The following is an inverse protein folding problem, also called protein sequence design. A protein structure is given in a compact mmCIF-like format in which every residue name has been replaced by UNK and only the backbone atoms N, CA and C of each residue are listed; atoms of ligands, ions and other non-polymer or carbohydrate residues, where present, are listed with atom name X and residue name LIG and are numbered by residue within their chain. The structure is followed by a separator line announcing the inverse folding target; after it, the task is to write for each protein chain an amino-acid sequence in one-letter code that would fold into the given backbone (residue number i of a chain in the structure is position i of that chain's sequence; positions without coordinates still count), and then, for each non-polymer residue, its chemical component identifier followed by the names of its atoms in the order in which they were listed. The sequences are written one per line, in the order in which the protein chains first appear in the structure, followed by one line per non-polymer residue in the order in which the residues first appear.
data_IF_900637920131
#
_entry.id   IF_900637920131
#
_cell.length_a   1.000
_cell.length_b   1.000
_cell.length_c   1.000
_cell.angle_alpha   90.00
_cell.angle_beta   90.00
_cell.angle_gamma   90.00
#
_symmetry.space_group_name_H-M   'P 1'
#
loop_
_entity.id
_entity.type
_entity.pdbx_description
1 polymer ?
#
# COMPACT_ATOMS: atom_id res chain seq x y z
N UNK A 1 14.37 -16.69 0.09
CA UNK A 1 13.87 -15.53 -0.13
C UNK A 1 12.45 -15.50 -0.96
N UNK A 2 11.48 -14.54 -1.06
CA UNK A 2 10.78 -14.48 -2.07
C UNK A 2 11.12 -13.60 -3.24
N UNK A 3 10.80 -14.27 -4.18
CA UNK A 3 11.24 -13.66 -5.46
C UNK A 3 10.73 -13.07 -6.33
N UNK A 4 9.64 -12.41 -6.43
CA UNK A 4 8.40 -11.79 -6.32
C UNK A 4 8.57 -10.13 -5.78
N UNK A 5 9.35 -10.23 -4.53
CA UNK A 5 9.76 -8.49 -3.93
C UNK A 5 10.91 -8.56 -4.49
N UNK A 6 11.44 -7.48 -4.75
CA UNK A 6 12.47 -6.81 -4.81
C UNK A 6 13.55 -6.99 -3.50
N UNK A 7 14.89 -8.03 -3.59
CA UNK A 7 15.53 -7.30 -2.76
C UNK A 7 16.69 -6.29 -2.91
N UNK A 8 15.92 -5.33 -2.49
CA UNK A 8 16.23 -3.85 -2.67
C UNK A 8 18.19 -3.53 -2.23
N UNK A 9 19.09 -3.15 -2.83
CA UNK A 9 20.35 -2.59 -2.75
C UNK A 9 20.11 -2.20 -1.12
N UNK A 10 20.84 -2.31 -0.18
CA UNK A 10 20.75 -2.11 1.58
C UNK A 10 21.28 -0.75 0.92
N UNK A 11 21.07 -0.05 1.61
CA UNK A 11 21.78 2.20 2.00
C UNK A 11 22.12 1.92 3.81
N UNK A 12 23.28 2.66 4.12
CA UNK A 12 23.12 3.08 5.36
C UNK A 12 21.98 3.99 5.87
N UNK A 13 21.72 3.88 7.17
CA UNK A 13 20.83 4.29 7.61
C UNK A 13 19.22 3.51 7.91
N UNK A 14 19.34 2.11 6.69
CA UNK A 14 17.97 1.20 6.34
C UNK A 14 18.20 0.35 7.63
N UNK A 15 16.96 0.29 8.04
CA UNK A 15 16.72 -1.27 8.82
C UNK A 15 16.74 -2.20 8.14
N UNK A 16 17.43 -3.17 8.65
CA UNK A 16 17.63 -4.36 8.05
C UNK A 16 17.94 -5.70 9.36
N UNK A 17 17.25 -7.19 8.82
CA UNK A 17 17.86 -7.87 9.18
C UNK A 17 19.43 -8.68 8.76
N UNK A 18 20.41 -9.12 9.53
CA UNK A 18 21.41 -9.76 8.61
C UNK A 18 21.70 -11.22 9.48
N UNK A 19 21.27 -12.10 8.82
CA UNK A 19 21.63 -13.53 8.97
C UNK A 19 23.35 -14.00 8.83
N UNK A 20 23.75 -14.13 10.09
CA UNK A 20 25.36 -14.81 10.41
C UNK A 20 25.58 -15.88 10.34
N UNK A 21 26.53 -16.79 10.25
CA UNK A 21 26.63 -17.79 10.46
C UNK A 21 28.14 -17.99 11.35
N UNK A 22 28.16 -18.51 12.93
CA UNK A 22 29.17 -18.24 13.41
C UNK A 22 29.66 -19.98 14.24
N UNK A 23 30.45 -20.55 13.87
CA UNK A 23 30.70 -21.78 14.75
C UNK A 23 29.65 -23.05 14.04
N UNK A 24 28.98 -22.50 13.15
CA UNK A 24 28.13 -23.37 12.45
C UNK A 24 26.42 -22.75 12.73
N UNK A 25 26.70 -22.30 13.69
CA UNK A 25 25.53 -21.63 14.41
C UNK A 25 24.82 -20.60 13.38
N UNK A 26 24.04 -20.25 12.89
CA UNK A 26 23.02 -19.18 12.85
C UNK A 26 22.38 -18.28 13.34
N UNK A 27 22.80 -17.01 13.48
CA UNK A 27 21.99 -15.63 14.18
C UNK A 27 21.68 -14.94 13.51
N UNK A 28 20.13 -13.73 14.20
CA UNK A 28 20.32 -13.07 12.70
C UNK A 28 20.58 -11.18 13.71
N UNK A 29 21.09 -10.52 13.37
CA UNK A 29 21.29 -8.98 13.81
C UNK A 29 20.35 -8.64 13.26
N UNK A 30 19.36 -7.54 13.77
CA UNK A 30 18.46 -6.74 13.52
C UNK A 30 18.45 -4.93 13.88
N UNK A 31 18.62 -4.24 12.95
CA UNK A 31 19.44 -3.23 13.20
C UNK A 31 19.14 -2.27 12.23
N UNK A 32 20.31 -1.13 12.19
CA UNK A 32 20.26 0.34 11.41
C UNK A 32 21.83 -0.04 11.11
N UNK A 33 22.10 0.02 9.35
CA UNK A 33 23.42 -0.14 8.56
C UNK A 33 23.80 1.54 8.70
N UNK A 34 25.17 1.29 9.88
CA UNK A 34 26.26 2.57 9.81
C UNK A 34 27.25 2.60 8.87
N UNK A 35 27.55 1.41 8.49
CA UNK A 35 28.24 1.24 7.52
C UNK A 35 28.55 0.36 6.22
N UNK A 36 28.58 0.09 5.14
CA UNK A 36 28.48 -1.30 4.18
C UNK A 36 29.39 -1.83 4.01
N UNK A 37 30.49 -1.21 4.26
CA UNK A 37 32.20 -1.88 3.85
C UNK A 37 33.59 -0.97 4.96
N UNK A 38 33.96 -2.19 6.35
CA UNK A 38 32.85 -3.70 6.66
C UNK A 38 31.49 -3.43 6.69
N UNK A 39 30.54 -3.87 6.94
CA UNK A 39 29.11 -4.32 7.33
C UNK A 39 28.86 -4.05 8.82
N UNK A 40 28.47 -2.59 9.15
CA UNK A 40 28.41 -2.61 10.76
C UNK A 40 26.61 -2.08 10.29
N UNK A 41 25.98 -3.26 11.71
CA UNK A 41 24.91 -2.95 12.06
C UNK A 41 24.49 -2.25 13.61
N UNK A 42 24.00 -1.29 13.49
CA UNK A 42 23.62 -1.01 15.11
C UNK A 42 22.22 -1.95 15.47
N UNK A 43 22.11 -2.66 16.63
CA UNK A 43 21.02 -2.95 16.76
C UNK A 43 19.80 -2.45 17.44
N UNK A 44 18.54 -2.53 16.65
CA UNK A 44 17.59 -1.74 17.29
C UNK A 44 16.90 -1.64 18.75
N UNK A 45 16.22 -0.87 18.99
CA UNK A 45 15.13 -0.78 20.26
C UNK A 45 14.10 -1.28 20.14
N UNK A 46 13.02 -1.70 20.61
CA UNK A 46 12.06 -2.54 20.65
C UNK A 46 10.95 -1.79 19.64
N UNK A 47 10.36 -2.28 18.63
CA UNK A 47 9.39 -1.26 18.16
C UNK A 47 10.25 -0.80 16.41
N UNK A 48 11.86 -0.86 16.08
CA UNK A 48 12.29 -0.84 15.08
C UNK A 48 13.15 0.32 15.15
N UNK A 49 12.75 1.14 16.39
CA UNK A 49 13.56 2.56 16.30
C UNK A 49 15.30 2.36 16.59
N UNK A 50 15.89 3.28 16.02
CA UNK A 50 17.48 3.59 15.91
C UNK A 50 17.28 3.46 17.83
N UNK A 51 19.00 2.81 18.06
CA UNK A 51 19.23 2.81 19.31
C UNK A 51 20.69 3.15 19.88
N UNK A 52 21.29 3.50 20.72
CA UNK A 52 22.27 3.83 21.10
C UNK A 52 23.38 2.70 21.50
N UNK A 53 22.65 1.20 21.34
CA UNK A 53 23.00 0.15 21.60
C UNK A 53 24.35 -0.30 20.98
N UNK A 54 25.55 -1.12 21.09
CA UNK A 54 26.88 -1.22 20.56
C UNK A 54 26.97 -1.54 19.40
N UNK A 55 27.29 -1.54 17.94
CA UNK A 55 27.74 -1.43 16.67
C UNK A 55 27.84 -3.13 17.09
N UNK A 56 27.40 -3.64 15.96
CA UNK A 56 28.03 -5.07 15.70
C UNK A 56 28.92 -5.16 14.00
N UNK A 57 30.06 -5.41 13.99
CA UNK A 57 30.42 -5.61 12.63
C UNK A 57 30.42 -7.11 11.99
N UNK A 58 29.86 -7.62 10.92
CA UNK A 58 29.66 -8.77 10.33
C UNK A 58 30.85 -8.63 9.18
N UNK A 59 31.70 -9.74 9.64
CA UNK A 59 32.79 -9.81 8.63
C UNK A 59 32.12 -10.73 7.35
N UNK A 60 32.24 -10.47 5.73
CA UNK A 60 32.25 -10.93 4.73
C UNK A 60 32.07 -12.34 4.57
N UNK A 61 33.11 -12.76 5.58
CA UNK A 61 32.57 -14.74 5.68
C UNK A 61 31.42 -14.86 6.12
N UNK A 62 31.04 -14.41 7.33
CA UNK A 62 30.08 -14.77 8.13
C UNK A 62 28.53 -14.38 7.25
N UNK A 63 28.39 -12.87 7.09
CA UNK A 63 27.36 -13.07 6.32
C UNK A 63 26.51 -13.76 5.31
N UNK A 64 25.45 -14.54 5.46
CA UNK A 64 24.68 -15.84 4.57
C UNK A 64 23.82 -14.74 4.05
N UNK A 65 23.28 -13.74 4.42
CA UNK A 65 21.88 -13.24 4.02
C UNK A 65 22.13 -11.53 4.72
N UNK A 66 21.51 -10.87 3.56
CA UNK A 66 21.17 -9.58 4.48
C UNK A 66 20.07 -9.14 3.30
N UNK A 67 18.54 -8.74 4.49
CA UNK A 67 17.37 -7.72 3.78
C UNK A 67 16.83 -6.69 4.83
N UNK A 68 16.60 -5.67 3.44
CA UNK A 68 15.83 -4.56 4.44
C UNK A 68 14.84 -4.94 4.56
N UNK A 69 14.69 -4.42 6.18
CA UNK A 69 12.80 -4.45 6.74
C UNK A 69 12.32 -2.77 6.49
N UNK A 70 11.25 -3.12 6.88
CA UNK A 70 10.18 -1.76 6.99
C UNK A 70 10.84 -1.02 8.31
N UNK A 71 10.86 0.27 8.19
CA UNK A 71 11.53 1.11 9.06
C UNK A 71 11.16 1.18 10.15
N UNK A 72 9.84 0.59 10.69
CA UNK A 72 9.25 0.19 11.40
C UNK A 72 9.11 -1.38 12.04
N UNK A 73 8.87 -2.17 13.24
CA UNK A 73 8.43 -3.43 13.24
C UNK A 73 6.74 -3.49 12.86
N UNK A 74 6.57 -4.33 11.94
CA UNK A 74 5.33 -4.54 11.25
C UNK A 74 5.20 -6.17 11.68
N UNK A 75 3.83 -6.14 12.62
CA UNK A 75 3.09 -7.52 12.56
C UNK A 75 2.35 -8.18 11.51
N UNK A 76 2.24 -9.78 11.48
CA UNK A 76 1.42 -9.63 10.12
C UNK A 76 -0.62 -9.25 10.61
N UNK A 77 -0.74 -9.18 11.41
CA UNK A 77 -1.74 -8.61 11.85
C UNK A 77 -1.83 -7.05 11.35
N UNK A 78 -0.92 -6.13 11.29
CA UNK A 78 -0.86 -4.79 10.96
C UNK A 78 -0.88 -4.86 9.34
N UNK A 79 -0.44 -5.84 8.83
CA UNK A 79 -0.76 -5.93 7.36
C UNK A 79 -2.07 -6.14 7.15
N UNK A 80 -2.33 -7.30 7.72
CA UNK A 80 -3.82 -7.55 7.62
C UNK A 80 -4.75 -6.47 7.74
N UNK A 81 -4.71 -5.79 9.04
CA UNK A 81 -5.98 -4.10 8.96
C UNK A 81 -5.61 -3.46 8.08
N UNK A 82 -4.44 -2.80 7.26
CA UNK A 82 -4.20 -2.22 6.11
C UNK A 82 -5.25 -2.63 5.19
N UNK A 83 -5.15 -3.89 4.74
CA UNK A 83 -4.84 -4.92 3.74
C UNK A 83 -7.08 -5.05 3.71
N UNK A 84 -7.50 -5.37 5.16
CA UNK A 84 -8.53 -5.59 5.29
C UNK A 84 -9.49 -3.73 5.12
N UNK A 85 -9.15 -2.89 5.34
CA UNK A 85 -9.20 -0.92 5.46
C UNK A 85 -9.45 -0.95 3.78
N UNK A 86 -8.16 -1.42 3.02
CA UNK A 86 -7.99 -1.04 1.52
C UNK A 86 -9.33 -2.32 0.72
N UNK A 87 -9.68 -3.40 1.31
CA UNK A 87 -10.28 -4.20 0.64
C UNK A 87 -11.88 -3.30 1.09
N UNK A 88 -12.32 -2.87 2.03
CA UNK A 88 -13.58 -2.03 2.03
C UNK A 88 -13.87 -0.90 1.44
N UNK A 89 -12.57 0.15 1.10
CA UNK A 89 -12.42 0.79 0.07
C UNK A 89 -12.56 0.28 -1.21
N UNK A 90 -12.43 -0.81 -1.90
CA UNK A 90 -12.55 -1.19 -2.88
C UNK A 90 -12.93 -2.60 -2.95
N UNK A 91 -15.30 -2.72 -2.68
CA UNK A 91 -15.57 -3.67 -2.73
C UNK A 91 -15.55 -5.20 -3.78
N UNK A 92 -15.61 -4.15 -5.01
CA UNK A 92 -15.83 -4.65 -6.03
C UNK A 92 -17.14 -4.76 -6.40
N UNK A 93 -18.43 -5.20 -7.14
CA UNK A 93 -19.28 -5.39 -7.42
C UNK A 93 -20.22 -6.84 -7.18
N UNK A 94 -19.45 -7.37 -6.71
CA UNK A 94 -19.65 -8.91 -5.91
C UNK A 94 -18.06 -9.06 -5.29
N UNK A 95 -18.85 -9.48 -4.02
CA UNK A 95 -16.89 -9.85 -2.78
C UNK A 95 -17.70 -11.52 -2.32
N UNK A 96 -16.92 -12.06 -1.77
CA UNK A 96 -16.95 -13.05 -1.40
C UNK A 96 -15.91 -13.71 -0.54
N UNK A 97 -16.13 -14.49 0.53
CA UNK A 97 -14.67 -15.46 1.27
C UNK A 97 -14.93 -16.98 0.36
N UNK A 98 -13.51 -17.74 0.60
CA UNK A 98 -13.64 -18.73 -0.13
C UNK A 98 -13.87 -19.44 1.22
N UNK A 99 -14.19 -21.10 1.13
CA UNK A 99 -14.82 -21.82 1.90
C UNK A 99 -14.47 -21.77 3.32
N UNK A 100 -12.84 -21.77 3.51
CA UNK A 100 -11.92 -22.04 4.70
C UNK A 100 -11.99 -20.59 4.93
N UNK A 101 -12.32 -19.54 4.26
CA UNK A 101 -12.20 -17.74 5.32
C UNK A 101 -10.97 -17.22 5.44
N UNK A 102 -10.39 -17.85 4.30
CA UNK A 102 -8.77 -17.60 4.22
C UNK A 102 -9.36 -16.26 2.96
N UNK A 103 -9.85 -16.20 1.92
CA UNK A 103 -8.91 -15.43 0.86
C UNK A 103 -10.45 -14.80 1.17
N UNK A 104 -10.41 -13.49 0.71
CA UNK A 104 -11.58 -12.81 0.43
C UNK A 104 -11.33 -12.47 -1.33
N UNK A 105 -12.40 -12.50 -2.50
CA UNK A 105 -12.54 -12.76 -3.70
C UNK A 105 -13.14 -11.70 -3.83
N UNK A 106 -13.16 -10.89 -5.04
CA UNK A 106 -13.71 -9.56 -5.23
C UNK A 106 -13.81 -9.01 -6.75
N UNK A 107 -14.47 -9.35 -7.16
CA UNK A 107 -15.24 -8.77 -9.07
C UNK A 107 -15.80 -7.64 -9.15
N UNK A 108 -14.69 -6.63 -9.85
CA UNK A 108 -15.84 -5.37 -10.17
C UNK A 108 -15.97 -5.41 -11.33
N UNK A 109 -15.16 -4.03 -12.08
CA UNK A 109 -15.46 -3.71 -13.41
C UNK A 109 -14.33 -4.03 -14.55
N UNK A 110 -13.27 -4.70 -13.78
CA UNK A 110 -12.09 -4.79 -14.68
C UNK A 110 -10.65 -3.95 -14.60
N UNK A 111 -11.18 -2.76 -14.00
CA UNK A 111 -10.28 -1.41 -14.10
C UNK A 111 -9.24 -1.37 -13.20
N UNK A 112 -9.43 -1.56 -11.75
CA UNK A 112 -8.76 -1.47 -10.51
C UNK A 112 -8.29 -3.22 -10.03
N UNK A 113 -6.94 -3.73 -10.54
CA UNK A 113 -6.67 -4.76 -9.11
C UNK A 113 -7.29 -4.56 -8.00
N UNK A 114 -7.58 -3.82 -6.91
CA UNK A 114 -8.26 -3.51 -6.20
C UNK A 114 -9.58 -4.15 -5.81
N UNK A 115 -10.09 -4.02 -6.72
CA UNK A 115 -11.56 -4.32 -6.82
C UNK A 115 -11.40 -5.61 -7.46
N UNK A 116 -10.84 -6.22 -8.15
CA UNK A 116 -10.77 -7.25 -9.21
C UNK A 116 -9.45 -8.20 -8.46
N UNK A 117 -9.28 -8.51 -7.39
CA UNK A 117 -8.31 -9.66 -6.71
C UNK A 117 -8.91 -10.15 -5.90
N UNK A 118 -8.34 -11.48 -5.20
CA UNK A 118 -8.41 -12.51 -4.26
C UNK A 118 -7.11 -11.60 -3.36
N UNK A 119 -7.84 -11.75 -2.24
CA UNK A 119 -6.60 -11.23 -1.15
C UNK A 119 -6.33 -12.06 -0.15
N UNK A 120 -5.29 -12.73 0.62
CA UNK A 120 -5.54 -13.28 1.88
C UNK A 120 -5.83 -12.27 3.22
N UNK A 121 -7.09 -12.58 3.84
CA UNK A 121 -7.41 -11.76 4.83
C UNK A 121 -7.88 -12.34 6.16
N UNK A 122 -7.51 -13.85 5.78
CA UNK A 122 -7.83 -14.63 6.97
C UNK A 122 -7.05 -14.80 8.09
N UNK A 123 -7.09 -15.20 9.05
CA UNK A 123 -6.04 -15.18 9.95
C UNK A 123 -5.04 -16.13 9.24
N UNK A 124 -5.57 -17.06 9.24
CA UNK A 124 -3.91 -18.25 8.77
C UNK A 124 -3.33 -18.15 7.35
N UNK A 125 -4.02 -17.06 7.00
CA UNK A 125 -4.22 -17.05 5.25
C UNK A 125 -2.71 -17.38 5.08
N UNK A 126 -1.10 -17.19 5.78
CA UNK A 126 -0.37 -17.38 5.74
C UNK A 126 0.44 -18.41 5.74
N UNK A 127 -0.17 -19.16 5.99
CA UNK A 127 0.38 -20.58 6.61
C UNK A 127 -0.49 -21.66 5.42
N UNK A 128 -1.83 -21.43 4.82
CA UNK A 128 -2.69 -22.59 4.83
C UNK A 128 -2.05 -22.15 2.78
N UNK A 129 -2.49 -23.61 2.09
CA UNK A 129 -2.79 -23.30 0.86
C UNK A 129 -3.55 -22.52 -0.08
N UNK A 130 -2.99 -21.85 -0.75
CA UNK A 130 -4.32 -21.26 -1.44
C UNK A 130 -4.80 -22.12 -2.61
N UNK A 131 -6.53 -22.00 -2.07
CA UNK A 131 -7.46 -22.61 -2.51
C UNK A 131 -7.80 -22.30 -4.39
N UNK A 132 -7.48 -22.64 -5.02
CA UNK A 132 -7.19 -22.01 -6.13
C UNK A 132 -8.25 -22.14 -7.39
N UNK A 133 -8.51 -23.86 -7.07
CA UNK A 133 -9.67 -24.07 -7.74
C UNK A 133 -10.84 -23.07 -7.83
N UNK A 134 -11.41 -23.08 -6.23
CA UNK A 134 -12.32 -21.73 -5.92
C UNK A 134 -12.10 -20.81 -6.22
N UNK A 135 -11.16 -20.04 -5.83
CA UNK A 135 -10.77 -18.66 -6.85
C UNK A 135 -10.58 -18.54 -8.37
N UNK A 136 -10.40 -19.60 -8.90
CA UNK A 136 -10.50 -19.78 -10.60
C UNK A 136 -11.85 -20.18 -10.82
N UNK A 137 -12.61 -20.54 -10.12
CA UNK A 137 -14.27 -20.60 -10.30
C UNK A 137 -14.95 -19.16 -10.43
N UNK A 138 -14.48 -17.98 -9.28
CA UNK A 138 -15.24 -17.53 -8.82
C UNK A 138 -14.94 -16.51 -10.33
N UNK A 139 -13.90 -16.82 -10.66
CA UNK A 139 -13.11 -15.23 -11.44
C UNK A 139 -13.81 -15.63 -12.88
N UNK A 140 -13.86 -16.59 -13.30
CA UNK A 140 -14.13 -17.69 -14.64
C UNK A 140 -15.92 -16.40 -14.67
N UNK A 141 -16.56 -17.52 -13.32
CA UNK A 141 -18.05 -16.81 -12.92
C UNK A 141 -18.30 -15.26 -13.55
N UNK A 142 -17.35 -14.33 -13.71
CA UNK A 142 -17.23 -12.40 -14.05
C UNK A 142 -16.47 -12.42 -15.44
N UNK A 143 -15.78 -13.55 -16.19
CA UNK A 143 -15.62 -13.28 -17.34
C UNK A 143 -14.13 -12.40 -16.90
N UNK A 144 -13.43 -12.32 -15.77
CA UNK A 144 -12.36 -12.08 -15.36
C UNK A 144 -11.17 -12.45 -15.02
N UNK A 145 -9.91 -12.43 -15.16
CA UNK A 145 -8.61 -13.33 -15.04
C UNK A 145 -8.76 -13.79 -13.62
N UNK A 146 -7.99 -14.27 -13.20
CA UNK A 146 -7.85 -14.34 -11.72
C UNK A 146 -6.37 -13.36 -11.60
N UNK A 147 -7.02 -13.07 -10.36
CA UNK A 147 -5.92 -11.95 -9.47
C UNK A 147 -5.68 -12.59 -8.35
N UNK A 148 -4.17 -12.64 -8.09
CA UNK A 148 -4.06 -12.53 -6.39
C UNK A 148 -3.48 -11.41 -6.47
N UNK A 149 -4.07 -10.87 -4.89
CA UNK A 149 -3.66 -9.74 -3.95
C UNK A 149 -2.69 -10.50 -3.73
N UNK A 150 -1.22 -9.88 -3.71
CA UNK A 150 0.16 -10.44 -2.25
C UNK A 150 0.79 -9.52 -1.61
N UNK A 151 -0.17 -9.36 -0.77
CA UNK A 151 0.63 -8.78 0.24
C UNK A 151 2.51 -9.41 0.94
N UNK A 152 3.33 -8.66 1.02
CA UNK A 152 4.48 -9.15 1.85
C UNK A 152 3.78 -10.19 3.20
N UNK A 153 4.78 -11.13 3.22
CA UNK A 153 4.67 -11.73 3.73
C UNK A 153 3.43 -12.60 4.38
N UNK A 154 1.88 -12.01 4.45
CA UNK A 154 0.86 -12.74 4.23
C UNK A 154 0.17 -13.15 3.27
N UNK A 155 1.23 -12.81 2.09
CA UNK A 155 0.76 -13.85 0.84
C UNK A 155 1.64 -14.76 0.06
N UNK A 156 2.33 -15.26 0.72
CA UNK A 156 3.42 -15.96 1.04
C UNK A 156 3.03 -17.15 0.22
N UNK A 157 2.26 -17.78 0.99
CA UNK A 157 1.51 -19.00 0.01
C UNK A 157 1.09 -19.01 -1.37
N UNK A 158 0.69 -17.78 -2.15
CA UNK A 158 0.59 -17.06 -3.49
C UNK A 158 2.19 -16.84 -4.19
N UNK A 159 2.78 -16.73 -3.17
CA UNK A 159 4.33 -16.77 -4.21
C UNK A 159 4.49 -18.32 -4.29
N UNK A 160 4.63 -18.99 -3.31
CA UNK A 160 4.95 -20.48 -4.22
C UNK A 160 3.64 -21.44 -5.12
N UNK A 161 2.44 -20.58 -5.37
CA UNK A 161 1.73 -21.07 -6.46
C UNK A 161 2.52 -20.30 -7.56
N UNK A 162 2.87 -19.11 -7.65
CA UNK A 162 3.53 -18.32 -8.84
C UNK A 162 4.38 -19.12 -9.02
N UNK A 163 5.66 -19.20 -7.94
CA UNK A 163 6.93 -19.76 -8.42
C UNK A 163 7.01 -21.40 -9.23
N UNK A 164 6.02 -22.29 -8.93
CA UNK A 164 5.81 -23.49 -9.14
C UNK A 164 5.89 -23.62 -10.91
N UNK A 165 4.92 -22.43 -11.40
CA UNK A 165 4.08 -21.59 -12.54
C UNK A 165 4.66 -20.44 -13.26
N UNK A 166 5.64 -19.96 -13.37
CA UNK A 166 6.12 -18.66 -13.86
C UNK A 166 5.57 -18.31 -14.77
N UNK A 167 5.93 -19.34 -15.46
CA UNK A 167 5.35 -18.95 -17.01
C UNK A 167 3.58 -18.62 -17.25
N UNK A 168 2.92 -18.92 -16.11
CA UNK A 168 1.08 -19.01 -16.30
C UNK A 168 0.66 -17.51 -15.68
N UNK A 169 1.67 -16.90 -15.26
CA UNK A 169 1.48 -15.07 -14.34
C UNK A 169 2.15 -14.14 -14.91
N UNK A 170 1.64 -13.37 -15.20
CA UNK A 170 1.79 -12.03 -15.17
C UNK A 170 1.95 -11.24 -13.68
N UNK A 171 3.17 -10.60 -13.68
CA UNK A 171 3.51 -10.18 -12.01
C UNK A 171 3.15 -8.31 -12.76
N UNK A 172 1.98 -7.66 -11.74
CA UNK A 172 2.05 -6.35 -11.72
C UNK A 172 3.25 -5.53 -11.41
N UNK A 173 3.51 -4.47 -11.45
CA UNK A 173 4.20 -3.16 -10.93
C UNK A 173 4.03 -3.99 -9.18
N UNK A 174 5.30 -3.58 -8.50
CA UNK A 174 5.23 -3.61 -7.37
C UNK A 174 5.08 -2.17 -6.55
N UNK A 175 4.55 -2.29 -5.10
CA UNK A 175 3.76 -1.25 -4.60
C UNK A 175 3.94 -1.12 -3.26
N UNK A 176 4.41 0.18 -2.99
CA UNK A 176 4.76 0.53 -1.50
C UNK A 176 3.11 0.40 -0.59
N UNK A 177 2.78 -0.04 0.32
CA UNK A 177 1.90 0.50 1.22
C UNK A 177 2.81 1.26 2.05
N UNK A 178 2.29 2.49 2.30
CA UNK A 178 2.85 3.21 2.77
C UNK A 178 1.37 3.41 4.14
N UNK A 179 2.20 3.91 5.68
CA UNK A 179 0.74 4.19 6.50
C UNK A 179 0.90 5.63 7.46
N UNK A 180 0.49 5.80 7.83
CA UNK A 180 0.49 7.36 8.97
C UNK A 180 -0.04 7.20 9.85
N UNK A 181 0.55 7.24 11.50
CA UNK A 181 -0.74 7.13 12.80
C UNK A 181 -0.88 8.81 12.50
N UNK A 182 -2.40 9.07 12.82
CA UNK A 182 -2.73 10.83 12.83
C UNK A 182 -3.54 10.92 14.28
N UNK A 183 -2.10 11.07 15.58
CA UNK A 183 -2.05 11.04 16.71
C UNK A 183 -2.02 12.66 17.27
N UNK A 184 -2.26 13.41 18.03
CA UNK A 184 -2.31 14.79 18.10
C UNK A 184 -2.73 15.97 17.16
N UNK A 185 -2.73 16.88 16.46
CA UNK A 185 -2.88 17.85 15.70
C UNK A 185 -2.52 17.48 14.67
N UNK A 186 -3.19 17.25 13.43
CA UNK A 186 -2.45 17.42 12.53
C UNK A 186 -3.02 18.56 11.57
N UNK A 187 -2.32 19.70 11.52
CA UNK A 187 -2.55 20.90 10.95
C UNK A 187 -2.43 21.00 9.13
N UNK A 188 -2.79 20.98 8.79
CA UNK A 188 -3.18 21.56 7.03
C UNK A 188 -1.85 22.19 6.97
N UNK A 189 -0.71 22.13 6.08
CA UNK A 189 0.33 22.88 5.61
C UNK A 189 -0.39 24.21 4.90
N UNK A 190 0.46 25.38 5.53
CA UNK A 190 0.00 26.69 4.58
C UNK A 190 -0.84 27.06 3.66
N UNK A 191 -1.51 27.43 3.65
CA UNK A 191 -2.13 27.36 1.78
C UNK A 191 -1.36 28.22 1.24
N UNK A 192 -1.01 28.30 0.15
CA UNK A 192 -0.36 29.67 -0.97
C UNK A 192 -1.75 30.63 -0.80
N UNK A 193 -1.10 31.68 -0.98
CA UNK A 193 -2.38 33.03 -1.41
C UNK A 193 -3.08 33.03 -2.52
N UNK A 194 -4.00 33.08 -1.89
CA UNK A 194 -5.43 32.79 -2.88
C UNK A 194 -5.84 31.28 -3.45
N UNK A 195 -4.84 30.39 -3.39
CA UNK A 195 -5.40 29.09 -2.65
C UNK A 195 -6.34 28.73 -2.07
N UNK A 196 -7.60 27.83 -2.09
CA UNK A 196 -8.35 27.16 -0.92
C UNK A 196 -8.72 25.86 -1.30
N UNK A 197 -8.76 25.25 -0.23
CA UNK A 197 -9.19 23.79 0.15
C UNK A 197 -10.63 23.50 0.65
N UNK A 198 -11.10 22.39 -0.50
CA UNK A 198 -12.25 21.70 -0.02
C UNK A 198 -12.50 20.41 0.07
N UNK A 199 -13.54 19.77 0.80
CA UNK A 199 -13.62 18.27 0.79
C UNK A 199 -15.20 17.96 0.02
N UNK A 200 -15.51 17.84 -1.08
CA UNK A 200 -16.83 17.58 -1.67
C UNK A 200 -16.95 16.20 -1.17
N UNK A 201 -18.68 16.23 -0.96
CA UNK A 201 -19.47 14.93 -1.28
C UNK A 201 -19.40 13.49 -2.00
N UNK A 202 -19.49 14.69 -3.15
CA UNK A 202 -19.18 14.21 -4.77
C UNK A 202 -18.50 15.21 -5.40
N UNK A 203 -18.08 14.00 -6.55
CA UNK A 203 -17.06 14.69 -7.78
C UNK A 203 -18.20 15.76 -8.68
N UNK A 204 -17.72 16.68 -9.10
CA UNK A 204 -18.09 17.25 -10.54
C UNK A 204 -17.05 17.19 -11.35
N UNK A 205 -17.58 17.64 -12.71
CA UNK A 205 -16.67 17.11 -13.85
C UNK A 205 -15.53 17.98 -13.49
N UNK A 206 -15.28 19.40 -13.16
CA UNK A 206 -13.84 19.73 -12.84
C UNK A 206 -13.24 18.67 -11.92
N UNK A 207 -13.61 18.04 -11.45
CA UNK A 207 -13.16 16.85 -10.81
C UNK A 207 -12.65 15.42 -11.37
N UNK A 208 -13.23 15.18 -11.99
CA UNK A 208 -13.63 14.24 -12.63
C UNK A 208 -12.71 14.23 -14.07
N UNK A 209 -12.51 15.65 -14.75
CA UNK A 209 -11.48 15.75 -15.62
C UNK A 209 -10.17 15.64 -15.10
N UNK A 210 -9.57 15.91 -13.90
CA UNK A 210 -8.20 15.84 -13.47
C UNK A 210 -8.20 14.41 -13.06
N UNK A 211 -9.20 13.58 -12.76
CA UNK A 211 -8.98 12.13 -12.43
C UNK A 211 -8.66 11.12 -13.61
N UNK A 212 -7.72 10.53 -13.25
CA UNK A 212 -7.02 9.67 -14.50
C UNK A 212 -6.56 8.73 -13.73
N UNK A 213 -6.53 6.83 -14.09
CA UNK A 213 -6.06 6.08 -13.99
C UNK A 213 -4.77 5.78 -14.34
N UNK A 214 -3.71 5.26 -14.12
CA UNK A 214 -2.54 5.13 -15.22
C UNK A 214 -2.61 6.00 -17.07
N UNK A 215 -2.69 7.31 -16.26
CA UNK A 215 -2.73 8.71 -17.85
C UNK A 215 -4.73 8.52 -18.29
N UNK A 216 -5.34 7.45 -17.78
CA UNK A 216 -6.46 7.19 -18.71
C UNK A 216 -7.61 7.69 -18.01
N UNK A 217 -8.54 8.56 -18.58
CA UNK A 217 -9.85 9.13 -17.87
C UNK A 217 -10.76 7.77 -17.05
N UNK A 218 -10.63 7.58 -16.15
CA UNK A 218 -11.68 6.56 -15.70
C UNK A 218 -13.31 6.73 -15.74
N UNK A 219 -14.15 5.68 -16.08
CA UNK A 219 -15.51 6.07 -16.16
C UNK A 219 -16.19 6.24 -15.05
N UNK A 220 -16.73 7.64 -15.23
CA UNK A 220 -17.81 8.03 -13.89
C UNK A 220 -18.19 7.05 -13.08
N UNK A 221 -19.16 6.26 -13.98
CA UNK A 221 -20.17 5.01 -13.36
C UNK A 221 -19.07 4.31 -12.96
N UNK A 222 -17.70 4.10 -12.82
CA UNK A 222 -16.86 3.14 -11.79
C UNK A 222 -16.71 4.05 -10.24
N UNK A 223 -16.97 5.23 -10.47
CA UNK A 223 -16.69 5.65 -8.85
C UNK A 223 -18.13 5.87 -8.66
N UNK A 224 -18.70 6.46 -8.55
CA UNK A 224 -20.57 6.09 -8.58
C UNK A 224 -20.62 4.67 -7.87
N UNK A 225 -20.49 3.72 -8.79
CA UNK A 225 -20.90 2.73 -9.18
C UNK A 225 -19.85 2.16 -7.61
N UNK A 226 -18.64 2.13 -7.04
CA UNK A 226 -17.44 2.28 -6.09
C UNK A 226 -18.29 2.82 -4.38
N UNK A 227 -18.74 4.68 -4.59
CA UNK A 227 -18.87 5.22 -3.99
C UNK A 227 -21.00 4.13 -3.33
N UNK A 228 -21.36 3.78 -4.17
CA UNK A 228 -22.73 3.18 -3.57
C UNK A 228 -22.16 2.47 -3.22
N UNK A 229 -21.19 1.29 -2.87
CA UNK A 229 -20.86 0.37 -2.39
C UNK A 229 -19.69 -0.04 -1.17
N UNK A 230 -19.05 1.21 -1.08
CA UNK A 230 -18.32 1.18 -0.13
C UNK A 230 -18.85 1.04 1.18
N UNK A 231 -18.73 0.89 2.48
CA UNK A 231 -18.93 0.75 3.87
C UNK A 231 -18.31 1.84 4.78
N UNK A 232 -18.26 2.73 4.20
CA UNK A 232 -17.46 3.72 4.56
C UNK A 232 -17.74 5.42 4.06
N UNK A 233 -17.09 6.41 4.66
CA UNK A 233 -17.54 7.47 3.84
C UNK A 233 -16.32 7.89 2.86
N UNK A 234 -16.75 8.80 1.59
CA UNK A 234 -16.00 9.45 0.33
C UNK A 234 -15.89 10.49 1.15
N UNK A 235 -14.81 10.91 0.73
CA UNK A 235 -14.31 12.81 0.19
C UNK A 235 -13.53 13.05 -0.66
N UNK A 236 -14.21 13.94 -1.43
CA UNK A 236 -12.97 14.39 -2.60
C UNK A 236 -12.96 15.66 -2.58
N UNK A 237 -11.32 15.57 -2.19
CA UNK A 237 -10.94 16.80 -1.93
C UNK A 237 -10.19 18.01 -3.16
N UNK A 238 -9.72 19.02 -2.65
CA UNK A 238 -9.29 19.62 -3.97
C UNK A 238 -8.66 20.74 -3.80
N UNK A 239 -7.85 21.57 -4.05
CA UNK A 239 -7.37 22.58 -3.81
C UNK A 239 -8.25 23.30 -5.33
N UNK A 240 -8.35 25.07 -4.79
CA UNK A 240 -9.04 25.76 -5.61
C UNK A 240 -8.05 27.01 -5.91
N UNK A 241 -8.20 27.28 -7.54
CA UNK A 241 -7.29 28.72 -7.41
C UNK A 241 -8.24 30.17 -7.03
N UNK A 242 -7.44 31.07 -7.15
CA UNK A 242 -8.54 32.35 -6.97
C UNK A 242 -9.74 32.27 -8.19
N UNK A 243 -9.19 32.27 -9.43
CA UNK A 243 -10.43 32.61 -10.47
C UNK A 243 -11.62 31.36 -10.10
N UNK A 244 -11.50 30.11 -9.21
CA UNK A 244 -12.61 28.76 -8.98
C UNK A 244 -11.79 27.74 -9.49
N UNK A 245 -10.86 27.59 -10.48
CA UNK A 245 -10.26 26.32 -11.16
C UNK A 245 -9.92 25.72 -10.13
N UNK A 246 -10.31 24.07 -10.59
CA UNK A 246 -9.66 23.20 -10.10
C UNK A 246 -8.23 22.66 -10.16
N UNK A 247 -7.23 22.76 -9.23
CA UNK A 247 -5.83 22.60 -9.66
C UNK A 247 -5.42 21.58 -9.21
N UNK A 248 -5.87 20.71 -8.18
CA UNK A 248 -5.51 19.74 -7.86
C UNK A 248 -6.28 18.72 -6.61
N UNK A 249 -6.31 17.42 -7.49
CA UNK A 249 -7.67 16.67 -6.66
C UNK A 249 -6.76 15.49 -5.69
N UNK A 250 -7.69 15.26 -5.06
CA UNK A 250 -7.57 13.63 -4.12
C UNK A 250 -8.77 12.78 -3.78
N UNK A 251 -8.88 12.03 -3.67
CA UNK A 251 -9.82 11.07 -2.75
C UNK A 251 -9.91 10.50 -1.52
N UNK A 252 -10.10 10.54 -0.36
CA UNK A 252 -10.36 10.42 1.07
C UNK A 252 -11.20 9.49 1.23
N UNK A 253 -11.01 7.99 1.67
CA UNK A 253 -11.76 6.91 1.87
C UNK A 253 -11.93 6.63 3.30
N UNK A 254 -12.97 6.86 4.40
CA UNK A 254 -12.67 6.32 5.40
C UNK A 254 -13.29 4.62 5.35
N UNK A 255 -12.34 3.80 6.24
CA UNK A 255 -13.26 2.49 5.70
C UNK A 255 -12.29 1.71 7.70
N UNK A 256 -13.04 0.93 8.27
CA UNK A 256 -12.87 0.26 9.30
C UNK A 256 -11.85 -1.26 8.71
N UNK A 257 -11.06 -1.06 9.68
CA UNK A 257 -10.55 -2.44 9.60
C UNK A 257 -11.34 -3.20 10.54
N UNK A 258 -11.10 -4.80 10.89
CA UNK A 258 -11.55 -5.63 11.65
C UNK A 258 -11.88 -5.72 13.07
N UNK A 259 -10.81 -4.72 13.29
CA UNK A 259 -10.54 -4.33 15.20
C UNK A 259 -11.09 -3.16 15.30
N UNK A 260 -11.82 -2.74 14.72
CA UNK A 260 -12.28 -1.13 15.02
C UNK A 260 -11.27 0.04 14.57
N UNK A 261 -10.38 -0.38 14.13
CA UNK A 261 -9.86 1.09 13.82
C UNK A 261 -10.33 1.80 12.56
N UNK A 262 -10.48 3.04 12.61
CA UNK A 262 -11.09 4.06 11.04
C UNK A 262 -9.57 4.51 10.74
N UNK A 263 -9.41 4.16 8.85
CA UNK A 263 -8.20 4.33 8.75
C UNK A 263 -9.03 5.38 7.33
N UNK A 264 -8.13 6.11 6.80
CA UNK A 264 -8.44 7.33 5.85
C UNK A 264 -7.00 6.65 4.62
N UNK A 265 -7.94 6.00 3.82
CA UNK A 265 -7.18 5.99 2.65
C UNK A 265 -6.89 6.92 1.62
N UNK A 266 -5.96 7.01 0.71
CA UNK A 266 -5.38 7.96 -0.32
C UNK A 266 -6.11 7.13 -1.20
N UNK A 267 -6.26 7.59 -2.57
CA UNK A 267 -6.31 7.68 -3.63
C UNK A 267 -6.49 8.75 -5.10
N UNK A 268 -6.35 8.37 -6.12
CA UNK A 268 -6.60 9.83 -7.26
C UNK A 268 -5.55 11.45 -6.49
N UNK A 269 -4.61 11.10 -6.23
CA UNK A 269 -3.27 12.67 -5.89
C UNK A 269 -3.31 12.83 -7.36
N UNK A 270 -4.01 13.77 -7.77
CA UNK A 270 -3.59 14.36 -9.38
C UNK A 270 -3.25 16.34 -9.10
N UNK A 271 -1.80 16.59 -9.94
CA UNK A 271 -1.89 17.99 -9.58
C UNK A 271 -2.02 18.77 -11.33
N UNK A 272 -2.45 19.41 -11.06
CA UNK A 272 -2.97 19.47 -12.98
C UNK A 272 -1.89 20.02 -13.54
N UNK A 273 -1.35 19.85 -14.65
CA UNK A 273 0.14 20.36 -15.68
C UNK A 273 0.56 21.85 -15.16
N UNK A 274 0.04 22.63 -15.52
CA UNK A 274 0.17 23.85 -15.21
C UNK A 274 0.61 23.96 -13.97
N UNK A 275 0.37 23.52 -12.50
CA UNK A 275 0.59 23.93 -11.26
C UNK A 275 1.41 22.51 -10.59
N UNK A 276 2.17 21.68 -11.58
CA UNK A 276 2.97 20.72 -11.04
C UNK A 276 4.30 21.28 -10.48
N UNK A 277 5.11 20.79 -9.39
CA UNK A 277 6.03 21.10 -9.18
C UNK A 277 6.18 22.43 -8.12
N UNK A 278 5.05 22.67 -7.54
CA UNK A 278 5.01 23.74 -6.91
C UNK A 278 4.44 23.74 -5.39
N UNK A 279 4.97 22.42 -4.86
CA UNK A 279 4.65 21.78 -3.52
C UNK A 279 3.01 21.33 -3.54
N UNK A 280 2.26 21.62 -4.60
CA UNK A 280 0.34 21.83 -4.14
C UNK A 280 -0.03 19.80 -3.98
N UNK A 281 0.75 19.00 -4.03
CA UNK A 281 0.46 17.79 -3.81
C UNK A 281 0.27 17.32 -2.46
N UNK A 282 1.67 18.16 -1.45
CA UNK A 282 1.79 17.95 -0.14
C UNK A 282 1.21 19.00 0.65
N UNK A 283 0.91 19.55 0.00
CA UNK A 283 -0.49 20.57 0.55
C UNK A 283 -2.31 19.94 0.58
N UNK A 284 -2.40 19.83 -0.69
CA UNK A 284 -3.39 19.07 -0.87
C UNK A 284 -3.57 17.27 0.11
N UNK A 285 -2.43 16.74 0.64
CA UNK A 285 -2.15 15.98 0.75
C UNK A 285 -2.29 16.08 2.78
N UNK A 286 -1.30 17.25 3.16
CA UNK A 286 -1.52 17.72 4.38
C UNK A 286 -3.42 18.12 4.81
N UNK A 287 -3.68 19.04 4.28
CA UNK A 287 -5.51 19.25 4.10
C UNK A 287 -6.39 17.80 4.12
N UNK A 288 -6.21 16.54 3.62
CA UNK A 288 -7.09 16.02 3.28
C UNK A 288 -6.57 14.91 4.61
N UNK A 289 -5.39 15.32 5.63
CA UNK A 289 -5.09 14.43 6.05
C UNK A 289 -6.04 14.93 7.58
N UNK A 290 -6.08 16.47 7.74
CA UNK A 290 -6.80 16.67 8.56
C UNK A 290 -8.22 16.47 8.24
N UNK A 291 -8.75 16.55 7.51
CA UNK A 291 -9.83 16.47 7.00
C UNK A 291 -10.23 14.75 7.47
N UNK A 292 -9.42 13.54 7.27
CA UNK A 292 -9.83 12.40 7.90
C UNK A 292 -9.60 12.13 9.26
N UNK A 293 -8.78 13.29 10.03
CA UNK A 293 -8.39 13.27 11.34
C UNK A 293 -9.88 13.75 11.82
N UNK A 294 -10.72 15.09 11.54
CA UNK A 294 -11.93 15.59 11.64
C UNK A 294 -12.77 14.53 11.82
N UNK A 295 -12.98 13.67 10.72
CA UNK A 295 -13.94 12.85 11.04
C UNK A 295 -13.63 11.26 11.29
N UNK A 296 -12.76 11.24 12.33
CA UNK A 296 -12.48 9.92 12.63
C UNK A 296 -11.43 9.11 12.63
N UNK A 297 -10.20 9.63 11.33
CA UNK A 297 -9.41 8.66 11.13
C UNK A 297 -8.51 8.38 12.33
N UNK A 298 -8.43 7.67 12.83
CA UNK A 298 -6.79 7.26 13.67
C UNK A 298 -5.47 7.42 13.11
N UNK A 299 -5.95 6.43 11.78
CA UNK A 299 -4.71 6.02 10.96
C UNK A 299 -4.87 6.55 9.51
N UNK A 300 -3.73 7.15 8.61
CA UNK A 300 -3.65 6.86 7.29
C UNK A 300 -3.16 5.33 6.33
N UNK A 301 -3.24 5.32 5.02
CA UNK A 301 -2.83 4.42 4.29
C UNK A 301 -2.77 4.88 3.03
N UNK A 302 -1.91 4.57 2.17
CA UNK A 302 -1.93 4.91 0.32
C UNK A 302 -1.30 3.93 -0.04
N UNK A 303 -1.15 3.49 -1.07
CA UNK A 303 -0.55 2.26 -2.32
C UNK A 303 -0.14 3.38 -3.33
N UNK A 304 1.25 3.51 -3.33
CA UNK A 304 2.25 3.45 -4.31
C UNK A 304 2.92 2.69 -5.72
N UNK A 305 3.25 3.16 -6.40
CA UNK A 305 4.19 2.08 -7.28
C UNK A 305 5.60 2.29 -6.76
N UNK A 306 5.93 1.42 -6.55
CA UNK A 306 7.80 1.66 -5.77
C UNK A 306 8.38 2.22 -6.72
N UNK A 307 8.21 2.17 -8.22
CA UNK A 307 9.33 2.85 -9.28
C UNK A 307 9.01 4.53 -8.96
N UNK A 308 8.18 5.00 -8.69
CA UNK A 308 7.27 6.30 -8.38
C UNK A 308 8.07 6.60 -7.21
N UNK A 309 9.14 7.22 -7.44
CA UNK A 309 10.49 7.65 -6.29
C UNK A 309 9.81 8.97 -5.52
N UNK A 310 9.37 9.97 -6.94
CA UNK A 310 8.83 11.45 -6.77
C UNK A 310 7.50 10.83 -5.25
N UNK A 311 6.63 10.47 -5.72
CA UNK A 311 5.36 9.86 -5.13
C UNK A 311 5.83 9.36 -3.51
N UNK A 312 6.49 8.67 -3.66
CA UNK A 312 7.65 8.00 -2.26
C UNK A 312 8.21 9.59 -1.41
N UNK A 313 8.64 9.86 -2.29
CA UNK A 313 9.47 11.21 -1.01
C UNK A 313 8.26 11.89 -0.73
N UNK A 314 7.36 12.43 -1.82
CA UNK A 314 6.82 13.41 -1.34
C UNK A 314 5.73 12.86 0.28
N UNK A 315 4.94 11.65 -0.37
CA UNK A 315 4.00 10.72 0.90
C UNK A 315 4.89 11.03 2.34
N UNK A 316 6.60 10.31 2.03
CA UNK A 316 7.77 10.65 3.43
C UNK A 316 7.56 11.73 3.83
N UNK A 317 7.20 13.35 3.17
CA UNK A 317 7.69 14.39 3.37
C UNK A 317 5.75 14.83 4.63
N UNK A 318 5.10 13.89 3.91
CA UNK A 318 3.81 13.82 5.07
C UNK A 318 3.55 12.51 5.70
N UNK A 319 5.03 12.50 5.86
CA UNK A 319 5.19 11.66 7.66
C UNK A 319 4.54 9.89 7.44
N UNK A 320 4.15 10.07 6.35
CA UNK A 320 4.14 8.33 5.36
C UNK A 320 5.54 7.46 6.02
N UNK A 321 5.42 6.47 6.27
CA UNK A 321 6.55 5.75 6.52
C UNK A 321 5.67 4.13 5.54
N UNK A 322 6.72 3.40 5.04
CA UNK A 322 6.83 1.88 4.26
C UNK A 322 6.21 1.56 5.63
N UNK A 323 5.44 0.42 5.18
CA UNK A 323 4.67 -0.72 6.18
C UNK A 323 5.06 -1.93 5.70
N UNK A 324 4.70 -2.12 4.58
CA UNK A 324 5.02 -3.36 3.59
C UNK A 324 4.72 -2.98 1.86
N UNK A 325 5.19 -3.76 1.27
CA UNK A 325 5.08 -4.13 0.19
C UNK A 325 3.95 -5.06 -0.41
N UNK A 326 3.46 -4.88 -1.50
CA UNK A 326 2.37 -5.69 -2.40
C UNK A 326 2.59 -5.82 -4.07
N UNK A 327 1.93 -6.58 -4.41
CA UNK A 327 2.18 -6.76 -5.68
C UNK A 327 0.72 -7.61 -5.99
N UNK A 328 -0.06 -7.27 -7.43
CA UNK A 328 -1.25 -8.18 -8.14
C UNK A 328 -0.42 -9.29 -9.10
N UNK A 329 -0.36 -10.13 -9.06
CA UNK A 329 -0.17 -11.71 -10.15
C UNK A 329 -1.28 -11.97 -10.61
N UNK A 330 -1.60 -11.08 -11.95
CA UNK A 330 -2.60 -11.93 -13.25
C UNK A 330 -2.11 -13.15 -14.07
N UNK A 331 -3.35 -14.31 -13.94
CA UNK A 331 -3.10 -15.31 -14.56
C UNK A 331 -3.45 -15.01 -16.08
N UNK A 332 -2.27 -15.54 -16.84
CA UNK A 332 -2.49 -15.38 -18.51
C UNK A 332 -3.68 -16.37 -19.15
N UNK A 333 -3.97 -15.64 -20.08
CA UNK A 333 -5.25 -16.10 -20.98
C UNK A 333 -4.74 -17.50 -21.30
N UNK A 334 -5.07 -18.66 -21.43
CA UNK A 334 -4.42 -19.95 -22.55
C UNK A 334 -3.83 -21.20 -22.07
N UNK A 335 -3.95 -20.93 -20.47
CA UNK A 335 -3.45 -22.33 -19.51
C UNK A 335 -4.30 -22.70 -18.88
N UNK A 336 -5.23 -23.23 -18.78
CA UNK A 336 -5.92 -24.86 -18.01
C UNK A 336 -5.16 -26.44 -18.16
#
# INVERSE_FOLDING_TARGET
MSYIFRSDAVEIGERVVARREIDGMHTDVIGHVLSLDPLVIRPQEVGGYPSSLEAVEIPAEELKIIKRLSPRMVRNSDIRAVEVATAAAFPGKEHTWTKDGQWLMRAGDGVTGRSNSAVPLGPSAGFTPVPMDEIDEFYARHDLPTRLAIPERIGRPAERVIAAYPENWELEPEVVVMVRLLEGEVAGAPLPEGISFRVDAQPDQEWLDLYHFRGQALPPEALEYLRSRIDGTMGFGRLLAPSGETIAITRGTLTESGDGTVWLGFSAVEVAAAWRRRGLGTVLGSHMLGWGKDNGAEKAYLQVVASNSAGVAMYGKLGFIEQHRHRYAMRKDGNL
#
